data_IF_865704296366
#
_entry.id   IF_865704296366
#
_cell.length_a   1.000
_cell.length_b   1.000
_cell.length_c   1.000
_cell.angle_alpha   90.00
_cell.angle_beta   90.00
_cell.angle_gamma   90.00
#
_symmetry.space_group_name_H-M   'P 1'
#
loop_
_entity.id
_entity.type
_entity.pdbx_description
1 polymer ?
#
# COMPACT_ATOMS: atom_id res chain seq x y z
N UNK A 1 -54.32 1.52 41.64
CA UNK A 1 -53.62 2.51 42.91
C UNK A 1 -52.53 3.06 42.66
N UNK A 2 -52.52 3.92 43.43
CA UNK A 2 -51.10 5.03 44.34
C UNK A 2 -50.09 4.15 44.09
N UNK A 3 -49.06 4.80 43.80
CA UNK A 3 -48.25 6.39 43.66
C UNK A 3 -47.56 7.23 43.03
N UNK A 4 -47.04 8.21 42.19
CA UNK A 4 -46.22 9.10 42.61
C UNK A 4 -44.63 8.74 42.64
N UNK A 5 -44.24 8.78 42.28
CA UNK A 5 -42.19 9.39 41.99
C UNK A 5 -41.96 10.73 41.14
N UNK A 6 -42.68 11.85 41.51
CA UNK A 6 -41.71 13.22 40.82
C UNK A 6 -40.89 13.55 40.81
N UNK A 7 -39.77 13.76 39.49
CA UNK A 7 -38.13 14.38 39.74
C UNK A 7 -38.24 15.26 38.89
N UNK A 8 -38.45 16.38 38.99
CA UNK A 8 -37.85 17.60 38.25
C UNK A 8 -36.58 17.72 37.19
N UNK A 9 -37.56 18.16 35.99
CA UNK A 9 -36.87 19.00 34.70
C UNK A 9 -35.77 19.67 35.30
N UNK A 10 -34.96 18.82 34.50
CA UNK A 10 -33.48 19.72 34.13
C UNK A 10 -33.74 20.55 33.11
N UNK A 11 -34.18 21.73 32.56
CA UNK A 11 -33.94 22.06 31.30
C UNK A 11 -32.25 22.71 31.38
N UNK A 12 -31.73 21.58 30.61
CA UNK A 12 -30.02 22.47 30.07
C UNK A 12 -30.43 22.69 28.67
N UNK A 13 -30.26 24.16 28.57
CA UNK A 13 -30.48 24.93 27.25
C UNK A 13 -29.59 24.62 26.55
N UNK A 14 -29.89 24.06 25.24
CA UNK A 14 -29.01 23.73 24.01
C UNK A 14 -28.64 24.91 23.59
N UNK A 15 -27.39 25.42 23.86
CA UNK A 15 -26.90 26.38 23.33
C UNK A 15 -26.51 25.97 21.45
N UNK A 16 -27.27 26.11 20.56
CA UNK A 16 -26.98 25.53 19.29
C UNK A 16 -25.97 27.08 18.78
N UNK A 17 -24.88 27.00 19.26
CA UNK A 17 -23.81 28.04 18.68
C UNK A 17 -23.53 27.07 17.28
N UNK A 18 -24.06 27.85 16.19
CA UNK A 18 -23.95 27.84 15.06
C UNK A 18 -22.27 28.45 14.69
N UNK A 19 -21.26 27.59 14.79
CA UNK A 19 -20.22 27.51 14.46
C UNK A 19 -20.01 27.94 13.15
N UNK A 20 -20.07 28.94 12.49
CA UNK A 20 -19.71 28.94 10.64
C UNK A 20 -18.61 28.71 10.74
N UNK A 21 -18.64 27.11 9.98
CA UNK A 21 -17.21 26.72 9.09
C UNK A 21 -16.72 27.19 8.24
N UNK A 22 -16.39 28.25 8.44
CA UNK A 22 -15.70 28.32 7.12
C UNK A 22 -14.87 27.48 6.14
N UNK A 23 -15.29 27.02 5.35
CA UNK A 23 -14.03 25.91 4.31
C UNK A 23 -13.34 26.55 3.55
N UNK A 24 -12.19 26.92 4.40
CA UNK A 24 -10.84 27.27 3.55
C UNK A 24 -10.55 25.94 2.42
N UNK A 25 -11.42 26.48 1.19
CA UNK A 25 -10.95 25.86 -0.44
C UNK A 25 -9.01 25.75 -0.15
N UNK A 26 -8.34 24.95 0.72
CA UNK A 26 -7.26 24.63 0.34
C UNK A 26 -6.76 24.81 -1.47
N UNK A 27 -6.36 26.22 -2.21
CA UNK A 27 -6.36 26.13 -3.28
C UNK A 27 -5.08 24.57 -3.36
N UNK A 28 -5.38 23.30 -4.24
CA UNK A 28 -5.11 22.52 -4.34
C UNK A 28 -3.08 23.15 -4.49
N UNK A 29 -2.31 22.65 -3.66
CA UNK A 29 -0.99 22.88 -3.73
C UNK A 29 -0.58 22.64 -5.07
N UNK A 30 0.60 23.20 -5.59
CA UNK A 30 1.29 23.01 -6.63
C UNK A 30 2.32 22.26 -6.12
N UNK A 31 1.81 20.49 -6.42
CA UNK A 31 2.51 19.76 -5.94
C UNK A 31 3.45 19.51 -7.03
N UNK A 32 5.03 19.26 -6.95
CA UNK A 32 5.56 19.83 -7.77
C UNK A 32 5.63 18.34 -8.91
N UNK A 33 5.34 17.78 -10.33
CA UNK A 33 5.15 17.57 -10.84
C UNK A 33 6.32 15.87 -10.40
N UNK A 34 5.66 14.82 -10.32
CA UNK A 34 6.35 14.11 -10.51
C UNK A 34 7.33 13.39 -11.47
N UNK A 35 8.81 13.25 -11.04
CA UNK A 35 9.37 12.78 -12.11
C UNK A 35 9.18 11.88 -13.32
N UNK A 36 9.11 12.05 -14.47
CA UNK A 36 8.86 10.96 -15.40
C UNK A 36 10.53 9.96 -15.99
N UNK A 37 10.59 9.19 -15.66
CA UNK A 37 11.76 8.62 -16.26
C UNK A 37 11.59 8.00 -17.57
N UNK A 38 12.38 8.22 -18.30
CA UNK A 38 12.41 7.98 -19.67
C UNK A 38 12.53 6.37 -20.18
N UNK A 39 12.88 5.84 -19.32
CA UNK A 39 13.37 4.17 -19.40
C UNK A 39 13.32 3.76 -18.20
N UNK A 40 12.30 2.42 -18.17
CA UNK A 40 12.57 1.52 -16.79
C UNK A 40 13.17 0.09 -17.04
N UNK A 41 13.99 -0.17 -16.37
CA UNK A 41 14.73 -1.33 -16.59
C UNK A 41 14.35 -2.59 -15.25
N UNK A 42 13.85 -3.41 -15.74
CA UNK A 42 13.40 -4.71 -14.75
C UNK A 42 14.57 -6.11 -14.81
N UNK A 43 15.15 -6.41 -13.43
CA UNK A 43 15.86 -7.42 -13.70
C UNK A 43 15.23 -8.23 -12.55
N UNK A 44 14.98 -9.28 -12.92
CA UNK A 44 14.69 -10.36 -11.74
C UNK A 44 15.24 -11.32 -12.14
N UNK A 45 15.60 -11.76 -10.25
CA UNK A 45 16.74 -12.68 -9.96
C UNK A 45 15.60 -14.39 -9.64
N UNK A 46 15.86 -14.89 -10.34
CA UNK A 46 15.10 -16.23 -10.27
C UNK A 46 15.35 -16.98 -9.33
N UNK A 47 14.49 -18.33 -8.56
CA UNK A 47 15.17 -19.35 -7.31
C UNK A 47 15.98 -18.16 -6.21
N UNK A 48 15.67 -17.17 -5.62
CA UNK A 48 16.51 -16.23 -4.62
C UNK A 48 15.33 -16.09 -3.80
N UNK A 49 15.76 -16.35 -2.50
CA UNK A 49 14.83 -15.70 -1.41
C UNK A 49 15.43 -14.12 -1.02
N UNK A 50 14.55 -13.41 -0.45
CA UNK A 50 15.05 -12.28 0.18
C UNK A 50 16.65 -12.02 1.24
N UNK A 51 16.77 -13.26 2.08
CA UNK A 51 18.14 -13.29 3.06
C UNK A 51 19.03 -13.79 2.06
N UNK A 52 19.14 -14.55 0.83
CA UNK A 52 20.18 -14.57 0.19
C UNK A 52 20.22 -13.63 -0.44
N UNK A 53 19.83 -12.74 -0.54
CA UNK A 53 20.27 -11.08 -1.48
C UNK A 53 20.79 -10.05 -0.50
N UNK A 54 19.40 -9.64 0.17
CA UNK A 54 19.83 -8.78 1.08
C UNK A 54 20.64 -8.75 2.39
N UNK A 55 21.55 -7.99 3.07
CA UNK A 55 22.89 -7.55 3.40
C UNK A 55 23.91 -9.29 3.12
N UNK A 56 23.86 -9.73 1.93
CA UNK A 56 24.76 -10.60 1.51
C UNK A 56 25.82 -9.82 1.19
N UNK A 57 27.06 -10.60 1.64
CA UNK A 57 28.14 -10.80 0.69
C UNK A 57 28.01 -10.72 -0.92
N UNK A 58 27.71 -11.79 -1.10
CA UNK A 58 27.92 -12.30 -2.80
C UNK A 58 26.79 -11.59 -3.68
N UNK A 59 25.62 -10.44 -2.72
CA UNK A 59 25.10 -9.34 -3.62
C UNK A 59 25.81 -8.04 -3.79
N UNK A 60 26.34 -7.84 -3.62
CA UNK A 60 27.13 -6.47 -3.28
C UNK A 60 26.57 -5.22 -4.06
N UNK A 61 26.57 -5.46 -5.46
CA UNK A 61 25.88 -4.17 -6.01
C UNK A 61 23.99 -4.05 -6.13
N UNK A 62 23.61 -5.55 -5.76
CA UNK A 62 22.08 -5.17 -5.38
C UNK A 62 22.21 -4.63 -4.00
N UNK A 63 22.65 -4.61 -3.46
CA UNK A 63 22.28 -4.07 -2.00
C UNK A 63 23.48 -2.54 -1.56
N UNK A 64 24.03 -2.47 -3.10
CA UNK A 64 24.14 -0.94 -3.13
C UNK A 64 23.03 -0.03 -3.46
N UNK A 65 22.32 -0.90 -4.62
CA UNK A 65 20.67 -0.27 -4.85
C UNK A 65 19.94 0.09 -4.10
N UNK A 66 19.55 -1.08 -3.22
CA UNK A 66 19.14 -1.45 -1.88
C UNK A 66 19.14 0.00 -0.89
N UNK A 67 20.51 0.24 -0.53
CA UNK A 67 20.41 1.29 0.02
C UNK A 67 20.08 2.91 0.02
N UNK A 68 19.87 3.08 -1.76
CA UNK A 68 19.68 4.16 -2.10
C UNK A 68 18.07 4.51 -3.02
N UNK A 69 17.13 2.99 -2.33
CA UNK A 69 16.01 3.17 -3.18
C UNK A 69 14.85 2.42 -2.18
N UNK A 70 13.41 2.14 -2.40
CA UNK A 70 13.01 1.30 -2.01
C UNK A 70 12.75 0.33 -1.67
N UNK A 71 12.66 -0.22 -0.71
CA UNK A 71 12.99 -2.10 -0.50
C UNK A 71 11.54 -2.77 0.42
N UNK A 72 11.12 -3.59 -0.76
CA UNK A 72 9.78 -3.96 -0.22
C UNK A 72 10.14 -5.35 0.73
N UNK A 73 9.96 -5.41 2.31
CA UNK A 73 10.41 -6.49 3.06
C UNK A 73 8.78 -7.08 3.03
N UNK A 74 7.91 -6.79 2.33
CA UNK A 74 6.61 -7.96 2.40
C UNK A 74 5.93 -7.74 0.98
N UNK A 75 7.36 -7.86 0.12
CA UNK A 75 6.72 -8.58 -1.33
C UNK A 75 6.77 -10.12 -1.46
N UNK A 76 5.58 -10.85 -2.18
CA UNK A 76 5.64 -12.14 -1.87
C UNK A 76 5.40 -12.42 -3.34
N UNK A 77 5.21 -14.15 -4.30
CA UNK A 77 5.07 -14.08 -5.29
C UNK A 77 3.07 -13.93 -4.98
N UNK A 78 3.03 -14.10 -6.41
CA UNK A 78 1.26 -14.68 -6.50
C UNK A 78 0.90 -16.28 -6.39
N UNK A 79 1.98 -17.02 -6.56
CA UNK A 79 1.51 -18.30 -6.27
C UNK A 79 3.19 -19.02 -6.51
N UNK A 80 2.79 -20.99 -6.66
CA UNK A 80 4.15 -21.38 -7.16
C UNK A 80 3.60 -22.47 -7.66
N UNK A 81 4.09 -23.00 -9.40
CA UNK A 81 5.38 -22.20 -9.43
C UNK A 81 5.84 -21.30 -10.07
N UNK A 82 6.98 -21.17 -10.90
CA UNK A 82 7.83 -19.73 -11.60
C UNK A 82 6.95 -19.23 -12.62
N UNK A 83 6.13 -19.72 -13.31
CA UNK A 83 5.18 -19.41 -14.79
C UNK A 83 4.36 -18.70 -14.26
N UNK A 84 3.24 -19.24 -13.63
CA UNK A 84 2.24 -18.16 -12.86
C UNK A 84 2.21 -16.77 -12.19
N UNK A 85 3.64 -16.43 -12.00
CA UNK A 85 3.89 -15.66 -10.97
C UNK A 85 5.11 -14.50 -12.12
N UNK A 86 5.35 -14.83 -13.11
CA UNK A 86 5.84 -14.01 -14.67
C UNK A 86 4.76 -13.75 -15.00
N UNK A 87 3.74 -14.09 -15.50
CA UNK A 87 1.99 -13.91 -16.09
C UNK A 87 1.56 -12.71 -15.26
N UNK A 88 1.51 -13.24 -13.86
CA UNK A 88 0.60 -11.92 -12.95
C UNK A 88 1.47 -10.52 -12.67
N UNK A 89 3.10 -10.97 -12.62
CA UNK A 89 3.88 -9.49 -13.05
C UNK A 89 3.22 -8.67 -14.32
N UNK A 90 3.48 -9.48 -15.27
CA UNK A 90 3.05 -8.70 -16.48
C UNK A 90 1.68 -8.09 -16.76
N UNK A 91 0.94 -9.47 -16.66
CA UNK A 91 -0.59 -8.95 -16.86
C UNK A 91 -1.45 -8.52 -15.46
N UNK A 92 -0.56 -9.02 -14.84
CA UNK A 92 -2.01 -8.65 -13.37
C UNK A 92 -2.65 -9.98 -13.03
N UNK A 93 -2.88 -11.06 -14.09
CA UNK A 93 -3.08 -12.30 -13.27
C UNK A 93 -2.07 -13.58 -13.89
N UNK A 94 -2.62 -14.79 -13.31
CA UNK A 94 -2.49 -15.95 -13.62
C UNK A 94 -2.26 -16.87 -15.23
N UNK A 95 -3.07 -16.17 -15.73
CA UNK A 95 -3.98 -16.31 -17.08
C UNK A 95 -5.10 -17.63 -17.17
N UNK A 96 -4.95 -18.63 -15.80
CA UNK A 96 -5.41 -19.84 -15.11
C UNK A 96 -4.43 -20.87 -15.79
N UNK A 97 -2.78 -20.38 -15.66
CA UNK A 97 -1.93 -21.44 -15.46
C UNK A 97 -1.55 -21.78 -13.78
N UNK A 98 -1.15 -22.42 -13.25
CA UNK A 98 -0.96 -23.43 -12.42
C UNK A 98 0.15 -24.22 -12.08
N UNK A 99 0.71 -24.52 -13.24
CA UNK A 99 2.26 -25.05 -13.46
C UNK A 99 3.30 -24.57 -13.98
N UNK A 100 4.27 -25.32 -14.48
CA UNK A 100 4.95 -24.77 -15.25
C UNK A 100 5.45 -25.52 -16.37
N UNK A 101 4.65 -25.82 -17.07
CA UNK A 101 4.51 -26.88 -18.37
C UNK A 101 4.71 -26.03 -19.27
N UNK A 102 5.76 -26.41 -20.51
CA UNK A 102 5.91 -25.42 -21.75
C UNK A 102 4.67 -25.88 -22.66
N UNK A 103 4.26 -25.23 -23.75
CA UNK A 103 3.12 -25.08 -24.68
C UNK A 103 3.67 -26.07 -25.73
#
# INVERSE_FOLDING_TARGET
>A
MQWKLILRTIVIPLAIGACIFSASSTQGGNTPPLPRPDHIVMVIEENHTYSQIIDSPDAPYINRLASQGAVFTQSFGATYPSQPNYLALFSGSTQGITDNSCP
#
